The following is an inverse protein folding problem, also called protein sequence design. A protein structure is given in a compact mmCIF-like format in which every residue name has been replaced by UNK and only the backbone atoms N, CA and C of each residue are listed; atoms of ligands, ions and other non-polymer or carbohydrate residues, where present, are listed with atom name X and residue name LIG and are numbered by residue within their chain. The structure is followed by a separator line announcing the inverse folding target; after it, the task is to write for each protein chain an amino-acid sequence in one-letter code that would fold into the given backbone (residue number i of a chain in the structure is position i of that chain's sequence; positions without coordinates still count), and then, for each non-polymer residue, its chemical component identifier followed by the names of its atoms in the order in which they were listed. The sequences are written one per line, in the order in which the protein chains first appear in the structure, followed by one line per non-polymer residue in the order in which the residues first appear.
data_IF_244944775108
#
_entry.id   IF_244944775108
#
_cell.length_a   1.000
_cell.length_b   1.000
_cell.length_c   1.000
_cell.angle_alpha   90.00
_cell.angle_beta   90.00
_cell.angle_gamma   90.00
#
_symmetry.space_group_name_H-M   'P 1'
#
loop_
_entity.id
_entity.type
_entity.pdbx_description
1 polymer ?
#
# COMPACT_ATOMS: atom_id res chain seq x y z
N UNK A 1 -10.07 -8.45 12.92
CA UNK A 1 -8.86 -8.46 11.81
C UNK A 1 -8.93 -9.77 11.67
N UNK A 2 -9.33 -10.31 10.65
CA UNK A 2 -9.06 -12.05 10.50
C UNK A 2 -7.38 -12.73 10.39
N UNK A 3 -6.86 -13.35 11.01
CA UNK A 3 -5.67 -14.22 10.83
C UNK A 3 -5.50 -15.46 10.15
N UNK A 4 -5.06 -15.42 9.13
CA UNK A 4 -4.58 -16.55 8.31
C UNK A 4 -3.81 -17.09 8.36
N UNK A 5 -3.11 -17.84 8.75
CA UNK A 5 -1.31 -18.71 8.42
C UNK A 5 -1.43 -19.38 6.72
N UNK A 6 -0.21 -19.43 6.35
CA UNK A 6 0.30 -19.62 4.80
C UNK A 6 0.12 -20.97 5.01
N UNK A 7 -0.57 -21.84 5.75
CA UNK A 7 -0.78 -23.19 5.47
C UNK A 7 -2.07 -23.32 5.90
N UNK A 8 -2.57 -22.42 6.30
CA UNK A 8 -4.45 -22.97 5.92
C UNK A 8 -4.60 -22.31 4.35
N UNK A 9 -3.81 -21.22 4.21
CA UNK A 9 -4.75 -21.23 2.69
C UNK A 9 -4.22 -22.61 1.98
N UNK A 10 -3.54 -23.59 2.04
CA UNK A 10 -3.18 -24.87 1.12
C UNK A 10 -4.30 -26.27 1.76
N UNK A 11 -5.18 -25.67 2.37
CA UNK A 11 -6.56 -26.53 2.78
C UNK A 11 -7.65 -25.99 2.56
N UNK A 12 -7.92 -24.87 1.88
CA UNK A 12 -9.07 -24.31 1.51
C UNK A 12 -9.68 -24.68 0.30
N UNK A 13 -10.93 -24.81 -0.01
CA UNK A 13 -11.48 -25.12 -0.83
C UNK A 13 -11.91 -23.95 -1.99
N UNK A 14 -12.34 -22.97 -1.65
CA UNK A 14 -11.99 -21.93 -2.42
C UNK A 14 -10.45 -20.88 -2.24
N UNK A 15 -10.73 -19.54 -3.57
CA UNK A 15 -9.70 -18.36 -3.29
C UNK A 15 -9.64 -17.62 -2.23
N UNK A 16 -9.22 -17.15 -1.19
CA UNK A 16 -8.94 -16.68 -0.49
C UNK A 16 -8.97 -15.07 -1.29
N UNK A 17 -7.72 -14.66 -1.71
CA UNK A 17 -7.91 -13.30 -2.63
C UNK A 17 -8.79 -13.04 -3.56
N UNK A 18 -9.65 -13.51 -3.99
CA UNK A 18 -11.00 -13.43 -4.70
C UNK A 18 -11.95 -12.39 -3.83
N UNK A 19 -12.17 -11.20 -4.78
CA UNK A 19 -12.23 -9.96 -4.14
C UNK A 19 -14.04 -10.06 -3.93
N UNK A 20 -14.45 -10.83 -4.58
CA UNK A 20 -16.15 -11.24 -4.70
C UNK A 20 -17.06 -12.04 -3.68
N UNK A 21 -15.59 -12.96 -3.29
CA UNK A 21 -16.02 -13.51 -1.55
C UNK A 21 -15.78 -12.98 -0.65
N UNK A 22 -16.30 -12.94 0.86
CA UNK A 22 -15.66 -13.33 2.12
C UNK A 22 -15.25 -14.65 2.90
N UNK A 23 -14.38 -14.26 3.16
CA UNK A 23 -14.39 -15.68 4.11
C UNK A 23 -15.08 -15.96 4.93
N UNK A 24 -15.20 -17.46 4.93
CA UNK A 24 -16.19 -18.19 5.78
C UNK A 24 -16.34 -17.81 6.90
N UNK A 25 -17.56 -17.33 7.55
CA UNK A 25 -17.42 -17.00 9.11
C UNK A 25 -17.40 -18.10 9.91
N UNK A 26 -16.47 -17.62 11.26
CA UNK A 26 -15.58 -18.59 11.98
C UNK A 26 -14.88 -19.66 11.86
N UNK A 27 -14.04 -19.66 10.33
CA UNK A 27 -13.00 -20.28 9.92
C UNK A 27 -11.70 -20.02 10.13
N UNK A 28 -11.56 -18.31 10.68
CA UNK A 28 -10.28 -17.92 11.19
C UNK A 28 -10.39 -16.93 12.35
N UNK A 29 -9.30 -16.81 13.23
CA UNK A 29 -9.20 -15.86 14.20
C UNK A 29 -9.44 -14.57 14.51
N UNK A 30 -10.31 -13.58 14.24
CA UNK A 30 -10.80 -12.76 14.47
C UNK A 30 -9.84 -12.29 15.37
N UNK A 31 -9.04 -11.32 15.66
CA UNK A 31 -8.29 -10.26 16.04
C UNK A 31 -9.00 -8.60 16.39
N UNK A 32 -9.52 -8.03 17.36
CA UNK A 32 -9.37 -6.66 17.78
C UNK A 32 -8.56 -6.02 17.99
N UNK A 33 -7.97 -5.01 16.89
CA UNK A 33 -6.65 -4.39 16.49
C UNK A 33 -6.89 -3.50 17.25
N UNK A 34 -7.95 -2.20 17.53
CA UNK A 34 -8.22 -1.07 17.63
C UNK A 34 -9.39 -0.24 17.54
N UNK A 35 -9.14 1.42 18.30
CA UNK A 35 -10.89 1.79 17.65
C UNK A 35 -10.38 3.30 16.78
N UNK A 36 -11.09 3.43 15.69
CA UNK A 36 -11.00 4.51 14.68
C UNK A 36 -12.15 5.60 15.86
N UNK A 37 -11.91 6.84 15.88
CA UNK A 37 -12.80 7.66 16.56
C UNK A 37 -12.86 9.09 15.83
N UNK A 38 -13.45 9.60 14.83
CA UNK A 38 -13.64 11.10 14.21
C UNK A 38 -14.46 11.77 15.11
N UNK A 39 -13.21 12.88 15.26
CA UNK A 39 -13.24 13.81 16.43
C UNK A 39 -13.39 15.44 16.66
N UNK A 40 -13.25 15.54 15.25
CA UNK A 40 -13.12 16.85 14.77
C UNK A 40 -13.89 16.97 12.84
N UNK A 41 -14.55 18.25 12.69
CA UNK A 41 -14.82 18.63 11.78
C UNK A 41 -13.75 19.48 10.72
N UNK A 42 -13.30 19.27 9.46
CA UNK A 42 -12.52 20.26 9.01
C UNK A 42 -12.59 21.85 8.76
N UNK A 43 -12.17 22.87 9.24
CA UNK A 43 -12.60 24.19 8.87
C UNK A 43 -12.55 24.48 7.31
N UNK A 44 -11.96 23.63 6.61
CA UNK A 44 -12.18 23.98 5.03
C UNK A 44 -12.62 23.04 4.40
N UNK A 45 -13.90 22.29 3.38
CA UNK A 45 -14.14 21.04 2.95
C UNK A 45 -12.98 21.23 1.64
N UNK A 46 -12.93 21.89 0.92
CA UNK A 46 -12.11 21.45 -0.45
C UNK A 46 -11.08 21.44 -0.01
N UNK A 47 -10.08 21.93 0.94
CA UNK A 47 -8.45 21.86 1.41
C UNK A 47 -8.63 20.21 2.41
N UNK A 48 -9.55 19.72 2.70
CA UNK A 48 -8.89 18.84 3.75
C UNK A 48 -10.05 17.51 2.88
N UNK A 49 -11.57 17.77 2.49
CA UNK A 49 -11.68 16.13 1.78
C UNK A 49 -11.77 16.34 0.23
N UNK A 50 -11.85 17.31 -0.50
CA UNK A 50 -12.15 17.52 -2.07
C UNK A 50 -10.67 16.99 -2.56
N UNK A 51 -9.47 17.44 -1.84
CA UNK A 51 -7.93 17.50 -1.97
C UNK A 51 -7.19 15.97 -1.40
N UNK A 52 -7.96 15.29 -1.00
CA UNK A 52 -7.26 14.00 0.23
C UNK A 52 -7.52 13.24 -0.66
N UNK A 53 -6.41 12.26 -1.09
CA UNK A 53 -5.66 11.39 -1.45
C UNK A 53 -5.14 10.07 -0.92
N UNK A 54 -6.20 8.89 -0.95
CA UNK A 54 -6.22 7.80 -0.66
C UNK A 54 -5.45 6.83 -1.50
N UNK A 55 -4.09 6.63 -1.81
CA UNK A 55 -3.24 5.92 -2.31
C UNK A 55 -3.67 4.11 -2.29
N UNK A 56 -3.78 3.26 -2.10
CA UNK A 56 -3.41 1.50 -1.99
C UNK A 56 -1.83 1.13 -1.31
N UNK A 57 -1.16 1.67 -2.55
CA UNK A 57 -0.01 1.71 -3.17
C UNK A 57 0.93 2.39 -1.45
N UNK A 58 0.36 2.99 -0.38
CA UNK A 58 1.17 3.80 0.47
C UNK A 58 1.16 2.78 1.92
N UNK A 59 1.71 1.75 1.76
CA UNK A 59 1.59 0.47 2.88
C UNK A 59 3.20 1.42 4.03
N UNK A 60 2.85 1.37 4.69
CA UNK A 60 4.06 0.84 5.71
C UNK A 60 4.53 -0.34 6.19
N UNK A 61 6.15 -0.04 6.90
CA UNK A 61 6.48 -1.57 6.89
C UNK A 61 5.45 -2.50 7.95
N UNK A 62 5.82 -3.58 7.64
CA UNK A 62 5.14 -4.55 8.38
C UNK A 62 3.62 -5.14 7.88
N UNK A 63 3.04 -3.87 7.55
CA UNK A 63 1.95 -4.64 6.22
C UNK A 63 2.25 -4.61 5.00
N UNK A 64 2.30 -5.88 4.30
CA UNK A 64 2.30 -6.32 2.90
C UNK A 64 1.01 -5.64 2.27
N UNK A 65 1.00 -5.65 0.73
CA UNK A 65 0.07 -5.89 -0.25
C UNK A 65 -0.69 -7.02 0.30
N UNK A 66 -2.20 -7.24 -0.56
CA UNK A 66 -2.58 -8.32 -0.43
C UNK A 66 -2.32 -8.70 -1.65
N UNK A 67 -2.01 -10.39 -1.82
CA UNK A 67 -1.80 -10.94 -3.20
C UNK A 67 -2.75 -11.16 -4.79
N UNK A 68 -3.89 -10.49 -4.56
CA UNK A 68 -5.14 -10.46 -5.04
C UNK A 68 -4.66 -9.63 -6.40
N UNK A 69 -5.59 -9.67 -7.44
CA UNK A 69 -5.07 -9.30 -8.74
C UNK A 69 -6.27 -7.64 -8.94
N UNK A 70 -6.99 -7.41 -8.39
CA UNK A 70 -7.83 -6.17 -7.99
C UNK A 70 -6.83 -5.38 -7.27
N UNK A 71 -6.18 -5.47 -5.90
CA UNK A 71 -5.22 -4.69 -5.64
C UNK A 71 -3.80 -4.23 -6.64
N UNK A 72 -3.84 -5.21 -7.10
CA UNK A 72 -2.48 -5.47 -8.41
C UNK A 72 -2.79 -3.85 -9.26
N UNK A 73 -3.94 -3.59 -9.43
CA UNK A 73 -4.24 -2.65 -10.67
C UNK A 73 -4.55 -1.72 -9.54
N UNK A 74 -5.27 -1.54 -8.53
CA UNK A 74 -5.15 -0.35 -7.45
C UNK A 74 -4.06 0.12 -7.14
N UNK A 75 -3.03 -0.39 -6.70
CA UNK A 75 -1.84 0.12 -6.73
C UNK A 75 -1.19 1.25 -7.27
N UNK A 76 -1.41 0.70 -9.02
CA UNK A 76 -1.17 1.86 -9.96
C UNK A 76 -2.02 3.03 -10.15
N UNK A 77 -3.12 2.71 -10.25
CA UNK A 77 -4.18 3.53 -10.63
C UNK A 77 -4.52 4.49 -9.93
N UNK A 78 -4.61 4.54 -8.37
CA UNK A 78 -4.82 5.64 -7.60
C UNK A 78 -3.60 6.56 -7.62
N UNK A 79 -2.55 6.42 -8.10
CA UNK A 79 -1.45 7.30 -7.84
C UNK A 79 -1.49 7.63 -9.37
N UNK A 80 -1.94 7.46 -10.30
CA UNK A 80 -1.76 8.04 -11.59
C UNK A 80 -3.35 8.90 -12.14
N UNK A 81 -4.52 8.42 -11.33
CA UNK A 81 -5.31 9.29 -10.73
C UNK A 81 -5.02 10.66 -10.15
N UNK A 82 -4.74 10.56 -9.55
CA UNK A 82 -4.35 11.78 -8.69
C UNK A 82 -3.22 12.45 -8.72
N UNK A 83 -2.25 11.74 -9.63
CA UNK A 83 -1.54 13.34 -10.50
C UNK A 83 -2.45 14.16 -10.99
N UNK A 84 -3.35 13.11 -12.30
CA UNK A 84 -4.13 14.11 -13.30
C UNK A 84 -4.93 14.88 -12.51
N UNK A 85 -5.58 14.37 -11.42
CA UNK A 85 -6.67 15.29 -10.53
C UNK A 85 -6.19 16.23 -9.88
N UNK A 86 -5.23 16.55 -8.94
CA UNK A 86 -4.83 17.36 -7.96
C UNK A 86 -3.40 17.80 -9.24
N UNK A 87 -2.59 17.43 -8.56
CA UNK A 87 -0.82 17.48 -9.24
C UNK A 87 -0.01 16.45 -8.78
N UNK A 88 1.23 16.52 -9.41
CA UNK A 88 2.48 15.54 -9.43
C UNK A 88 2.56 15.42 -8.37
N UNK A 89 2.96 16.58 -7.23
CA UNK A 89 3.30 16.96 -5.69
C UNK A 89 1.68 16.90 -5.02
N UNK A 90 0.68 16.21 -5.39
CA UNK A 90 -0.30 16.02 -4.49
C UNK A 90 -0.10 15.79 -3.13
N UNK A 91 1.09 14.54 -2.86
CA UNK A 91 2.04 14.25 -1.37
C UNK A 91 2.54 15.60 -0.65
N UNK A 92 2.52 16.43 -0.57
CA UNK A 92 2.95 17.76 -0.62
C UNK A 92 1.67 18.89 -0.15
N UNK A 93 0.25 18.56 -0.28
CA UNK A 93 -0.44 18.64 0.14
C UNK A 93 -0.91 18.49 1.44
N UNK A 94 -1.28 19.59 2.35
CA UNK A 94 -1.28 19.40 4.08
C UNK A 94 -2.48 18.32 4.40
N UNK A 95 -3.08 18.00 3.28
CA UNK A 95 -4.11 16.99 4.50
C UNK A 95 -3.42 15.96 3.52
N UNK A 96 -2.99 15.58 2.70
CA UNK A 96 -2.00 14.41 2.36
C UNK A 96 -0.69 13.75 2.71
N UNK A 97 -0.18 14.99 3.23
CA UNK A 97 1.29 15.22 4.08
C UNK A 97 1.46 14.22 4.51
N UNK A 98 2.69 13.23 4.70
CA UNK A 98 2.99 12.77 5.65
C UNK A 98 3.84 13.83 7.22
N UNK A 99 3.03 13.40 8.02
CA UNK A 99 3.74 14.23 9.47
C UNK A 99 5.27 14.51 9.90
N UNK A 100 5.52 13.40 9.22
CA UNK A 100 7.24 12.78 9.58
C UNK A 100 8.44 13.40 8.98
N UNK A 101 9.52 13.22 8.82
CA UNK A 101 10.74 13.67 8.27
C UNK A 101 10.21 13.00 6.84
N UNK A 102 10.44 14.16 5.43
CA UNK A 102 10.10 13.18 4.20
C UNK A 102 11.71 13.45 3.66
N UNK A 103 12.24 11.68 3.79
CA UNK A 103 13.59 11.35 2.90
C UNK A 103 13.22 11.39 1.68
N UNK A 104 13.33 12.65 0.86
CA UNK A 104 12.75 11.88 -0.99
C UNK A 104 14.32 12.61 -1.62
N UNK A 105 14.48 12.34 -2.78
CA UNK A 105 15.19 12.60 -3.96
C UNK A 105 14.25 13.50 -4.82
N UNK A 106 12.92 12.82 -4.82
CA UNK A 106 12.29 14.02 -6.06
C UNK A 106 12.23 15.48 -5.60
N UNK A 107 12.39 16.11 -6.54
CA UNK A 107 12.58 18.08 -6.74
C UNK A 107 11.47 18.41 -7.72
N UNK A 108 11.30 19.60 -7.61
CA UNK A 108 10.29 20.22 -8.82
C UNK A 108 9.41 19.90 -9.07
N UNK A 109 8.78 20.01 -10.23
CA UNK A 109 7.44 19.63 -10.90
C UNK A 109 6.18 20.93 -10.63
N UNK A 110 5.08 20.98 -10.62
CA UNK A 110 3.56 21.59 -10.36
C UNK A 110 3.51 22.11 -8.96
N UNK A 111 3.89 23.06 -8.77
CA UNK A 111 3.20 23.45 -7.27
C UNK A 111 2.22 22.73 -6.55
N UNK A 112 2.00 21.94 -5.01
CA UNK A 112 2.64 22.85 -4.17
C UNK A 112 4.27 21.94 -4.05
N UNK A 113 5.21 22.78 -4.09
CA UNK A 113 6.65 21.88 -4.03
C UNK A 113 7.48 22.47 -2.72
N UNK A 114 6.85 23.37 -1.91
CA UNK A 114 6.96 23.67 -0.38
C UNK A 114 8.48 24.26 -0.13
N UNK A 115 9.38 23.56 0.26
CA UNK A 115 11.20 24.04 0.62
C UNK A 115 11.91 23.29 -0.66
N UNK A 116 11.32 22.33 -1.44
CA UNK A 116 11.70 21.86 -2.37
C UNK A 116 13.13 21.14 -1.82
N UNK A 117 13.40 21.00 -0.57
CA UNK A 117 14.54 20.16 0.17
C UNK A 117 15.57 20.78 -0.13
N UNK A 118 15.64 22.23 -0.08
CA UNK A 118 16.77 23.65 -0.30
C UNK A 118 18.15 22.99 -1.21
N UNK A 119 19.09 23.04 -0.69
CA UNK A 119 20.55 22.73 -1.26
C UNK A 119 21.13 21.15 -1.17
N UNK A 120 20.54 20.24 -0.69
CA UNK A 120 20.19 18.79 -0.38
C UNK A 120 21.04 18.41 -1.73
N UNK A 121 21.34 17.61 -1.42
CA UNK A 121 22.01 16.54 -2.87
C UNK A 121 20.72 15.75 -3.17
N UNK A 122 20.88 16.17 -4.69
CA UNK A 122 19.19 15.25 -5.35
C UNK A 122 19.55 13.41 -6.12
N UNK A 123 20.50 13.19 -5.91
CA UNK A 123 21.52 12.00 -6.12
C UNK A 123 21.37 11.02 -5.32
N UNK A 124 21.46 9.49 -5.75
CA UNK A 124 21.76 8.57 -4.41
C UNK A 124 22.38 7.36 -5.85
N UNK A 125 23.32 6.54 -5.20
CA UNK A 125 24.22 7.37 -3.89
C UNK A 125 24.89 8.64 -4.13
N UNK A 126 24.77 9.08 -2.44
CA UNK A 126 25.95 10.31 -2.71
C UNK A 126 26.83 10.41 -1.28
N UNK A 127 28.06 11.04 -1.63
CA UNK A 127 29.00 10.94 -0.34
C UNK A 127 28.32 12.85 0.70
N UNK A 128 27.63 12.86 0.68
CA UNK A 128 27.14 14.22 0.89
C UNK A 128 26.00 14.28 2.07
N UNK A 129 26.08 13.13 2.50
CA UNK A 129 24.95 12.83 3.85
C UNK A 129 23.42 13.19 3.53
N UNK A 130 23.41 12.87 2.31
CA UNK A 130 21.74 12.72 1.72
C UNK A 130 21.09 11.32 2.47
N UNK A 131 19.50 11.74 2.04
CA UNK A 131 18.51 10.53 2.19
C UNK A 131 19.14 9.26 2.05
N UNK A 132 18.88 8.11 3.23
CA UNK A 132 19.58 6.57 2.72
C UNK A 132 18.31 5.78 2.49
N UNK A 133 18.65 4.80 2.21
CA UNK A 133 17.24 3.69 1.95
C UNK A 133 16.98 3.57 3.03
N UNK A 134 16.07 3.24 3.12
CA UNK A 134 15.69 2.14 4.38
C UNK A 134 15.37 0.70 4.01
N UNK A 135 15.91 -0.18 4.46
CA UNK A 135 15.92 -1.69 4.13
C UNK A 135 14.96 -2.04 5.81
N UNK A 136 13.73 -2.36 5.39
CA UNK A 136 13.35 -3.36 6.09
C UNK A 136 13.45 -4.41 7.01
N UNK A 137 14.39 -4.40 8.47
CA UNK A 137 15.00 -5.66 8.41
C UNK A 137 13.87 -7.22 8.40
N UNK A 138 12.56 -6.93 8.92
CA UNK A 138 11.50 -7.49 8.76
C UNK A 138 10.96 -8.18 7.25
N UNK A 139 11.44 -7.04 6.16
CA UNK A 139 10.84 -7.72 4.99
C UNK A 139 10.70 -9.08 4.66
N UNK A 140 9.56 -9.61 4.27
CA UNK A 140 9.63 -11.54 3.52
C UNK A 140 10.89 -11.55 2.84
N UNK A 141 11.46 -12.73 2.66
CA UNK A 141 12.10 -13.12 1.70
C UNK A 141 11.17 -14.20 0.62
N UNK A 142 10.34 -14.31 1.02
CA UNK A 142 9.58 -15.47 0.41
C UNK A 142 8.30 -14.50 -0.28
N UNK A 143 8.06 -14.99 -1.51
CA UNK A 143 6.75 -14.25 -2.23
C UNK A 143 5.88 -15.42 -2.06
N UNK A 144 4.41 -15.26 -1.76
CA UNK A 144 3.37 -15.69 -2.19
C UNK A 144 2.80 -15.22 -3.35
N UNK A 145 2.90 -16.85 -4.42
CA UNK A 145 2.22 -16.52 -5.81
C UNK A 145 1.15 -17.25 -5.63
N UNK A 146 -0.30 -16.94 -6.10
CA UNK A 146 -1.53 -17.54 -6.41
C UNK A 146 -2.01 -18.00 -8.04
N UNK A 147 -1.94 -18.90 -8.24
CA UNK A 147 -2.63 -19.08 -9.69
C UNK A 147 -3.45 -19.90 -9.38
N UNK A 148 -4.27 -19.25 -10.42
CA UNK A 148 -5.96 -19.00 -10.74
C UNK A 148 -5.72 -20.23 -11.98
N UNK A 149 -6.26 -21.98 -11.32
CA UNK A 149 -6.96 -22.52 -12.27
C UNK A 149 -8.08 -22.12 -13.16
N UNK A 150 -7.76 -21.36 -13.87
CA UNK A 150 -9.21 -20.93 -14.86
C UNK A 150 -9.07 -21.14 -16.32
N UNK A 151 -8.47 -22.59 -16.49
CA UNK A 151 -9.30 -23.57 -17.80
C UNK A 151 -9.89 -24.56 -16.71
N UNK A 152 -11.26 -24.88 -17.48
CA UNK A 152 -12.02 -26.07 -17.19
C UNK A 152 -11.99 -27.33 -16.69
N UNK A 153 -11.49 -27.39 -15.87
CA UNK A 153 -10.43 -28.50 -15.74
C UNK A 153 -10.90 -28.62 -13.52
N UNK A 154 -11.67 -29.82 -13.57
CA UNK A 154 -11.99 -30.27 -11.77
C UNK A 154 -10.82 -30.33 -11.18
N UNK A 155 -9.86 -30.08 -11.17
CA UNK A 155 -8.41 -30.60 -10.19
C UNK A 155 -8.37 -29.61 -9.16
N UNK A 156 -7.39 -30.23 -7.90
CA UNK A 156 -7.34 -29.19 -7.27
C UNK A 156 -6.74 -28.57 -7.12
N UNK A 157 -6.53 -27.51 -6.55
CA UNK A 157 -5.89 -25.96 -6.77
C UNK A 157 -4.14 -26.34 -6.14
N UNK A 158 -3.46 -25.37 -6.90
CA UNK A 158 -1.67 -25.40 -6.49
C UNK A 158 -1.54 -24.30 -5.92
N UNK A 159 -1.00 -24.21 -4.66
CA UNK A 159 -0.25 -22.66 -4.21
C UNK A 159 1.08 -23.45 -4.28
N UNK A 160 2.21 -22.39 -4.80
CA UNK A 160 2.86 -22.17 -4.71
C UNK A 160 3.48 -20.97 -3.79
N UNK A 161 4.87 -21.55 -3.00
CA UNK A 161 5.53 -20.37 -1.91
C UNK A 161 6.91 -20.65 -2.39
N UNK A 162 7.28 -19.56 -3.00
CA UNK A 162 8.49 -19.54 -3.69
C UNK A 162 9.81 -18.45 -3.10
N UNK A 163 10.52 -19.13 -2.44
CA UNK A 163 11.59 -18.26 -1.53
C UNK A 163 13.13 -17.81 -2.58
N UNK A 164 12.90 -16.33 -2.38
CA UNK A 164 14.12 -15.33 -3.28
C UNK A 164 14.90 -15.48 -1.94
#
# INVERSE_FOLDING_TARGET
MDIMTLDDIKNLDYNTFDVTRLWKAGTFKTVTVGRLVLDEIPDSYFSSTEMSAFIPANLVPGIPGPADHMFKGRRLAYRDAHNYRLVRNQNRIDVNSPKGRILTYTRDSDPPVRENIRDAPSFFPNSFNGPVLYIEPSHPSQKLVVYDNNIADFGMRSIFITTF
#
